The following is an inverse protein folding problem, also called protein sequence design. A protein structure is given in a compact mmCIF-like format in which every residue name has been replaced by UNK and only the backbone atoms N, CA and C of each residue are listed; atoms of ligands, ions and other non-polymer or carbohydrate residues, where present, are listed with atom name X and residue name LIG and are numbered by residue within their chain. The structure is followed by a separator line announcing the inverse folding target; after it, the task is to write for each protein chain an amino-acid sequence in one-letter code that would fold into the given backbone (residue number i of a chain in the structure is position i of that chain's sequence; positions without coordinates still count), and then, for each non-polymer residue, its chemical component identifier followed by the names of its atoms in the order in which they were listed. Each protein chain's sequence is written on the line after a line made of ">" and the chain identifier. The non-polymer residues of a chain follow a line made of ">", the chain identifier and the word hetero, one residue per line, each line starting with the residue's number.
data_IF_994829433310
#
_entry.id   IF_994829433310
#
_cell.length_a   1.000
_cell.length_b   1.000
_cell.length_c   1.000
_cell.angle_alpha   90.00
_cell.angle_beta   90.00
_cell.angle_gamma   90.00
#
_symmetry.space_group_name_H-M   'P 1'
#
loop_
_entity.id
_entity.type
_entity.pdbx_description
1 polymer ?
#
# COMPACT_ATOMS: atom_id res chain seq x y z
N UNK A 1 -13.21 -8.27 -17.80
CA UNK A 1 -12.85 -9.34 -17.03
C UNK A 1 -12.36 -10.16 -18.16
N UNK A 2 -11.27 -10.47 -18.35
CA UNK A 2 -10.80 -11.67 -19.75
C UNK A 2 -11.38 -12.44 -20.25
N UNK A 3 -12.65 -12.62 -19.72
CA UNK A 3 -13.86 -13.63 -20.28
C UNK A 3 -14.94 -13.27 -21.21
N UNK A 4 -15.05 -11.64 -21.36
CA UNK A 4 -16.29 -10.94 -21.84
C UNK A 4 -16.40 -10.82 -23.49
N UNK A 5 -15.28 -11.96 -24.07
CA UNK A 5 -14.98 -11.70 -25.32
C UNK A 5 -15.08 -13.33 -25.96
N UNK A 6 -15.21 -14.10 -25.03
CA UNK A 6 -15.20 -15.68 -25.95
C UNK A 6 -16.68 -16.60 -25.78
N UNK A 7 -17.35 -16.93 -26.89
CA UNK A 7 -18.73 -17.67 -26.41
C UNK A 7 -18.32 -18.76 -26.55
N UNK A 8 -18.47 -19.39 -25.21
CA UNK A 8 -18.15 -20.40 -24.93
C UNK A 8 -19.18 -21.40 -25.01
N UNK A 9 -20.74 -20.82 -25.32
CA UNK A 9 -21.65 -21.52 -25.89
C UNK A 9 -21.78 -21.99 -27.35
N UNK A 10 -21.02 -21.81 -27.95
CA UNK A 10 -20.92 -22.02 -29.45
C UNK A 10 -19.20 -22.84 -29.61
N UNK A 11 -18.79 -23.41 -28.97
CA UNK A 11 -17.56 -24.09 -28.79
C UNK A 11 -17.30 -25.41 -28.17
N UNK A 12 -16.57 -26.56 -28.50
CA UNK A 12 -16.55 -27.82 -27.85
C UNK A 12 -15.77 -28.22 -26.96
N UNK A 13 -15.73 -28.67 -26.04
CA UNK A 13 -15.08 -29.18 -25.04
C UNK A 13 -13.96 -28.91 -25.10
N UNK A 14 -13.21 -29.37 -26.53
CA UNK A 14 -11.55 -29.47 -26.95
C UNK A 14 -11.05 -27.86 -26.93
N UNK A 15 -12.00 -26.65 -27.66
CA UNK A 15 -11.57 -25.65 -27.98
C UNK A 15 -11.81 -25.24 -26.62
N UNK A 16 -12.66 -25.40 -25.89
CA UNK A 16 -12.84 -24.71 -24.26
C UNK A 16 -11.96 -24.88 -23.38
N UNK A 17 -11.13 -25.85 -23.29
CA UNK A 17 -9.90 -26.33 -22.89
C UNK A 17 -8.83 -25.53 -23.23
N UNK A 18 -8.45 -25.55 -24.76
CA UNK A 18 -7.96 -24.18 -25.32
C UNK A 18 -7.50 -23.15 -24.88
N UNK A 19 -8.68 -22.47 -25.13
CA UNK A 19 -9.10 -21.46 -24.76
C UNK A 19 -8.60 -20.44 -23.43
N UNK A 20 -8.85 -21.92 -22.23
CA UNK A 20 -8.94 -21.80 -20.70
C UNK A 20 -6.68 -21.63 -20.84
N UNK A 21 -6.26 -22.94 -21.22
CA UNK A 21 -5.20 -22.44 -21.27
C UNK A 21 -4.10 -21.37 -21.95
N UNK A 22 -4.66 -20.83 -23.22
CA UNK A 22 -4.45 -19.41 -23.74
C UNK A 22 -4.38 -18.67 -22.86
N UNK A 23 -5.47 -18.64 -21.83
CA UNK A 23 -5.48 -17.53 -21.08
C UNK A 23 -5.09 -17.66 -20.03
N UNK A 24 -4.66 -18.63 -19.33
CA UNK A 24 -4.01 -18.91 -18.22
C UNK A 24 -2.23 -18.37 -18.78
N UNK A 25 -1.74 -18.77 -19.84
CA UNK A 25 -0.43 -18.60 -20.35
C UNK A 25 -0.75 -17.09 -20.51
N UNK A 26 -1.49 -16.31 -21.03
CA UNK A 26 -2.13 -14.26 -21.14
C UNK A 26 -1.29 -13.97 -20.22
N UNK A 27 -2.37 -14.55 -18.82
CA UNK A 27 -1.95 -14.32 -17.47
C UNK A 27 -0.78 -14.05 -16.76
N UNK A 28 -0.32 -15.18 -16.87
CA UNK A 28 1.08 -15.54 -16.67
C UNK A 28 1.88 -14.81 -17.32
N UNK A 29 1.91 -14.24 -18.13
CA UNK A 29 3.02 -13.50 -18.99
C UNK A 29 2.68 -11.97 -18.70
N UNK A 30 1.12 -11.47 -18.53
CA UNK A 30 1.38 -10.44 -18.29
C UNK A 30 1.65 -9.96 -16.91
N UNK A 31 1.04 -10.86 -15.89
CA UNK A 31 2.18 -11.01 -14.51
C UNK A 31 3.22 -11.19 -14.26
N UNK A 32 4.34 -11.82 -15.48
CA UNK A 32 5.76 -11.46 -15.11
C UNK A 32 5.64 -10.12 -15.84
N UNK A 33 5.34 -9.87 -16.67
CA UNK A 33 5.55 -8.10 -16.97
C UNK A 33 5.70 -7.26 -15.95
N UNK A 34 4.68 -7.52 -14.86
CA UNK A 34 4.12 -6.40 -14.17
C UNK A 34 4.93 -6.82 -12.80
N UNK A 35 5.91 -7.88 -12.41
CA UNK A 35 6.66 -8.28 -11.56
C UNK A 35 8.06 -7.58 -12.14
N UNK A 36 8.28 -7.58 -13.07
CA UNK A 36 9.17 -6.87 -14.01
C UNK A 36 9.41 -5.40 -14.02
N UNK A 37 8.03 -5.06 -14.45
CA UNK A 37 8.11 -3.50 -14.06
C UNK A 37 7.66 -2.75 -12.53
N UNK A 38 7.59 -3.84 -11.69
CA UNK A 38 7.48 -3.57 -9.77
C UNK A 38 9.00 -3.10 -9.75
N UNK A 39 10.08 -4.37 -9.72
CA UNK A 39 11.14 -4.97 -9.54
C UNK A 39 11.66 -3.68 -9.93
N UNK A 40 11.79 -2.92 -11.62
CA UNK A 40 12.72 -2.14 -11.46
C UNK A 40 12.08 -0.36 -11.15
N UNK A 41 10.54 -0.03 -11.18
CA UNK A 41 10.09 0.84 -10.04
C UNK A 41 11.18 1.17 -8.82
N UNK A 42 10.82 -0.78 -8.20
CA UNK A 42 11.16 -0.59 -6.54
C UNK A 42 12.67 -0.31 -6.60
N UNK A 43 13.58 -0.70 -7.53
CA UNK A 43 14.83 -0.44 -7.73
C UNK A 43 15.05 1.55 -8.01
N UNK A 44 14.33 1.97 -8.69
CA UNK A 44 14.64 3.47 -8.61
C UNK A 44 14.07 4.07 -8.08
N UNK A 45 13.24 3.44 -7.05
CA UNK A 45 12.45 4.70 -6.51
C UNK A 45 12.98 4.31 -4.67
N UNK A 46 14.16 3.20 -4.77
CA UNK A 46 14.64 2.84 -3.27
C UNK A 46 13.82 2.76 -1.95
N UNK A 47 12.14 2.06 -2.69
CA UNK A 47 11.32 2.41 -1.84
C UNK A 47 11.18 0.48 -1.83
N UNK A 48 11.10 -0.46 -0.56
CA UNK A 48 10.89 -2.02 -0.58
C UNK A 48 9.50 -1.53 0.22
N UNK A 49 8.82 -2.82 -0.17
CA UNK A 49 7.63 -2.98 0.37
C UNK A 49 7.53 -4.50 1.36
N UNK A 50 7.81 -4.24 2.12
CA UNK A 50 8.30 -5.46 3.41
C UNK A 50 6.83 -6.40 3.27
N UNK A 51 5.70 -5.93 3.37
CA UNK A 51 4.43 -6.62 3.55
C UNK A 51 3.43 -6.39 4.10
N UNK A 52 2.72 -6.97 5.12
CA UNK A 52 1.12 -6.84 5.34
C UNK A 52 0.97 -6.81 6.79
N UNK A 53 0.30 -6.99 7.74
CA UNK A 53 -0.08 -7.39 9.18
C UNK A 53 -1.96 -7.62 8.69
N UNK A 54 -2.14 -8.50 10.23
CA UNK A 54 -3.67 -8.52 10.31
C UNK A 54 -4.27 -7.40 10.19
N UNK A 55 -4.13 -6.30 10.90
CA UNK A 55 -4.36 -4.51 10.65
C UNK A 55 -4.53 -4.32 9.08
N UNK A 56 -4.12 -4.82 8.20
CA UNK A 56 -3.53 -4.31 6.86
C UNK A 56 -3.15 -3.01 6.70
N UNK A 57 -1.95 -2.67 7.48
CA UNK A 57 -0.83 -1.97 7.33
C UNK A 57 0.49 -2.20 6.52
N UNK A 58 0.76 -1.31 5.84
CA UNK A 58 1.72 -1.62 4.95
C UNK A 58 3.27 -1.56 5.48
N UNK A 59 4.35 -1.89 5.59
CA UNK A 59 5.70 -1.77 5.76
C UNK A 59 6.48 -1.59 5.03
N UNK A 60 6.85 -0.37 4.37
CA UNK A 60 7.62 0.17 3.45
C UNK A 60 9.33 0.81 4.01
N UNK A 61 10.10 0.20 3.73
CA UNK A 61 11.12 0.81 3.73
C UNK A 61 12.04 1.62 2.43
N UNK A 62 12.37 2.48 2.97
CA UNK A 62 12.53 3.65 1.96
C UNK A 62 14.14 3.73 2.09
N UNK A 63 14.91 4.22 1.14
CA UNK A 63 16.23 4.14 0.85
C UNK A 63 16.64 5.77 0.86
N UNK A 64 16.13 6.35 0.10
CA UNK A 64 15.80 7.56 -0.67
C UNK A 64 15.77 8.78 0.50
N UNK A 65 14.99 8.23 1.54
CA UNK A 65 14.24 8.75 2.53
C UNK A 65 14.75 7.38 3.89
N UNK A 66 16.34 7.76 4.89
CA UNK A 66 16.09 6.19 5.56
C UNK A 66 15.19 6.42 6.53
N UNK A 67 14.07 5.74 6.47
CA UNK A 67 13.16 5.17 7.46
C UNK A 67 12.45 4.02 7.03
N UNK A 68 11.73 3.15 8.02
CA UNK A 68 10.67 2.48 7.98
C UNK A 68 9.90 3.10 8.71
N UNK A 69 8.65 3.16 7.18
CA UNK A 69 7.08 3.41 7.30
C UNK A 69 6.21 2.66 7.62
N UNK A 70 5.20 2.74 8.19
CA UNK A 70 3.66 2.00 8.53
C UNK A 70 2.82 2.73 7.88
N UNK A 71 1.92 2.30 6.92
CA UNK A 71 1.00 2.96 6.04
C UNK A 71 -0.48 2.43 6.48
N UNK A 72 -1.26 2.93 7.40
CA UNK A 72 -2.56 2.41 7.51
C UNK A 72 -3.67 2.86 6.63
N UNK A 73 -4.24 1.77 6.93
CA UNK A 73 -5.29 1.50 5.59
C UNK A 73 -6.45 2.56 5.63
N UNK A 74 -6.72 3.45 4.82
CA UNK A 74 -7.72 4.39 4.41
C UNK A 74 -8.87 3.80 4.01
N UNK A 75 -10.01 4.32 4.12
CA UNK A 75 -11.65 3.95 3.79
C UNK A 75 -11.82 3.70 2.14
N UNK A 76 -10.80 4.16 1.54
CA UNK A 76 -10.40 4.39 0.04
C UNK A 76 -10.13 2.57 0.02
N UNK A 77 -9.31 2.26 0.78
CA UNK A 77 -8.48 0.87 0.78
C UNK A 77 -9.80 -0.47 0.77
N UNK A 78 -9.52 -1.62 -0.11
CA UNK A 78 -10.34 -2.72 0.04
C UNK A 78 -9.56 -3.31 0.98
N UNK A 79 -10.05 -3.35 2.32
CA UNK A 79 -10.25 -4.42 3.33
C UNK A 79 -10.36 -5.09 3.88
N UNK A 80 -11.57 -5.74 2.68
CA UNK A 80 -12.69 -6.46 3.05
C UNK A 80 -13.85 -6.08 3.87
N UNK A 81 -14.96 -7.02 4.26
CA UNK A 81 -15.91 -7.30 4.98
C UNK A 81 -15.79 -7.84 6.53
N UNK A 82 -16.26 -7.39 7.73
CA UNK A 82 -16.47 -8.51 8.81
C UNK A 82 -16.91 -10.02 8.13
N UNK A 83 -16.55 -10.68 8.80
CA UNK A 83 -17.35 -12.06 8.70
C UNK A 83 -17.54 -12.68 10.34
N UNK A 84 -16.77 -14.18 10.34
CA UNK A 84 -16.59 -14.19 11.90
C UNK A 84 -15.40 -13.47 12.57
N UNK A 85 -15.72 -13.31 13.60
CA UNK A 85 -14.87 -13.33 14.78
C UNK A 85 -13.48 -13.66 14.47
N UNK A 86 -11.82 -13.00 14.61
CA UNK A 86 -10.84 -13.72 14.48
C UNK A 86 -10.48 -14.63 16.29
N UNK A 87 -10.80 -15.68 15.94
CA UNK A 87 -10.23 -16.79 17.42
C UNK A 87 -9.12 -16.17 18.29
N UNK A 88 -9.26 -16.14 19.09
CA UNK A 88 -7.75 -15.64 19.88
C UNK A 88 -7.92 -16.86 20.82
N UNK A 89 -6.23 -16.68 20.48
CA UNK A 89 -6.33 -18.42 21.51
C UNK A 89 -5.36 -18.01 22.79
N UNK A 90 -5.41 -16.95 23.66
CA UNK A 90 -5.07 -16.33 24.77
C UNK A 90 -5.91 -15.55 25.32
N UNK A 91 -6.55 -14.99 25.74
CA UNK A 91 -7.39 -14.05 26.52
C UNK A 91 -7.26 -13.94 28.17
N UNK A 92 -6.34 -15.06 28.87
CA UNK A 92 -6.17 -15.05 30.08
C UNK A 92 -5.47 -13.51 31.05
N UNK A 93 -5.10 -13.27 30.02
CA UNK A 93 -4.11 -11.58 30.40
C UNK A 93 -4.72 -10.88 30.42
N UNK A 94 -5.97 -10.53 29.27
CA UNK A 94 -6.39 -9.68 29.01
C UNK A 94 -8.14 -9.16 29.91
N UNK A 95 -8.41 -10.23 30.43
CA UNK A 95 -9.63 -9.75 31.14
C UNK A 95 -11.00 -10.33 30.62
N UNK A 96 -10.81 -10.24 29.49
CA UNK A 96 -12.20 -10.60 28.29
C UNK A 96 -11.53 -10.68 26.97
N UNK A 97 -12.36 -11.55 26.29
CA UNK A 97 -11.93 -11.90 24.91
C UNK A 97 -12.23 -10.96 24.14
N UNK A 98 -13.09 -9.95 23.95
CA UNK A 98 -13.46 -8.84 23.31
C UNK A 98 -11.56 -7.48 23.83
N UNK A 99 -10.96 -7.66 24.69
CA UNK A 99 -10.08 -6.55 25.23
C UNK A 99 -8.73 -7.76 24.39
N UNK A 100 -8.81 -8.79 24.56
CA UNK A 100 -7.53 -9.35 24.04
C UNK A 100 -7.85 -8.97 22.59
N UNK A 101 -9.08 -9.15 21.20
CA UNK A 101 -9.19 -9.00 20.57
C UNK A 101 -8.76 -7.52 19.93
N UNK A 102 -9.11 -6.34 20.76
CA UNK A 102 -8.52 -5.58 20.40
C UNK A 102 -7.29 -5.00 20.85
N UNK A 103 -6.52 -5.84 21.69
CA UNK A 103 -5.33 -5.66 21.49
C UNK A 103 -4.57 -5.88 20.48
N UNK A 104 -4.79 -7.31 20.34
CA UNK A 104 -3.97 -8.10 19.08
C UNK A 104 -3.95 -7.72 17.71
N UNK A 105 -5.08 -6.13 17.84
CA UNK A 105 -5.81 -6.02 16.33
C UNK A 105 -6.56 -7.00 15.88
N UNK A 106 -7.21 -8.32 16.26
CA UNK A 106 -8.06 -9.09 15.48
C UNK A 106 -9.20 -8.57 15.41
N UNK A 107 -10.07 -9.37 13.85
CA UNK A 107 -11.33 -8.75 13.75
C UNK A 107 -12.44 -9.45 14.64
N UNK A 108 -13.48 -8.39 15.42
CA UNK A 108 -14.82 -8.38 16.08
C UNK A 108 -15.44 -9.34 14.97
N UNK A 109 -15.60 -9.89 14.01
CA UNK A 109 -17.25 -9.94 13.02
C UNK A 109 -17.98 -8.83 13.34
N UNK A 110 -17.91 -7.84 13.78
CA UNK A 110 -18.68 -6.39 13.55
C UNK A 110 -18.12 -5.22 13.08
N UNK A 111 -18.26 -4.66 12.03
CA UNK A 111 -18.41 -3.50 11.49
C UNK A 111 -18.33 -2.00 12.49
N UNK A 112 -18.93 -2.60 13.56
CA UNK A 112 -19.23 -1.23 14.09
C UNK A 112 -18.54 -1.17 15.39
N UNK A 113 -17.78 -2.02 15.35
CA UNK A 113 -16.85 -2.49 16.97
C UNK A 113 -15.35 -3.03 16.66
N UNK A 114 -15.20 -3.44 15.21
CA UNK A 114 -13.90 -3.40 14.77
C UNK A 114 -12.89 -2.63 14.78
N UNK A 115 -11.78 -3.25 15.50
CA UNK A 115 -10.68 -2.17 15.08
C UNK A 115 -10.17 -2.02 13.47
N UNK A 116 -10.30 -3.07 13.05
CA UNK A 116 -9.48 -3.38 12.01
C UNK A 116 -10.59 -2.97 10.51
N UNK A 117 -12.06 -3.17 10.67
CA UNK A 117 -12.55 -2.97 9.51
C UNK A 117 -13.45 -1.70 9.41
N UNK A 118 -13.89 -1.53 11.11
CA UNK A 118 -14.33 -0.12 11.45
C UNK A 118 -14.11 0.97 11.86
N UNK A 119 -15.04 1.97 12.07
CA UNK A 119 -14.83 3.39 12.42
C UNK A 119 -13.66 3.64 13.01
N UNK A 120 -12.87 2.86 14.23
CA UNK A 120 -12.08 2.93 14.84
C UNK A 120 -10.67 3.13 14.02
N UNK A 121 -10.49 2.15 12.67
CA UNK A 121 -9.70 2.21 11.86
C UNK A 121 -9.25 3.85 11.47
N UNK A 122 -10.34 4.78 11.30
CA UNK A 122 -9.84 5.81 10.34
C UNK A 122 -9.65 6.85 11.65
N UNK A 123 -9.49 6.93 12.92
CA UNK A 123 -8.58 7.62 13.68
C UNK A 123 -7.52 7.37 14.02
N UNK A 124 -6.61 6.52 13.30
CA UNK A 124 -5.12 6.66 12.95
C UNK A 124 -4.21 7.20 12.06
N UNK A 125 -3.45 7.68 12.29
CA UNK A 125 -2.67 8.18 11.58
C UNK A 125 -2.27 7.74 10.21
N UNK A 126 -2.35 8.21 9.11
CA UNK A 126 -2.52 7.41 8.09
C UNK A 126 -1.27 6.58 7.91
N UNK A 127 0.03 7.50 8.22
CA UNK A 127 1.41 7.38 8.15
C UNK A 127 2.21 7.67 9.57
N UNK A 128 2.51 6.11 9.98
CA UNK A 128 4.14 6.44 10.85
C UNK A 128 5.13 6.04 10.95
N UNK A 129 6.42 6.48 11.29
CA UNK A 129 7.90 6.13 11.09
C UNK A 129 7.69 5.22 12.41
N UNK A 130 9.25 4.46 11.98
CA UNK A 130 10.09 3.55 13.19
C UNK A 130 11.41 3.81 13.07
N UNK A 131 11.67 4.70 13.79
CA UNK A 131 12.65 5.21 14.17
C UNK A 131 13.88 4.27 14.94
N UNK A 132 14.12 3.23 15.33
CA UNK A 132 14.68 2.39 16.41
C UNK A 132 14.62 0.70 15.86
N UNK A 133 15.90 0.28 15.52
CA UNK A 133 15.85 -1.52 15.77
C UNK A 133 15.02 -2.06 16.58
N UNK A 134 15.15 -2.08 18.00
CA UNK A 134 13.91 -2.22 19.31
C UNK A 134 13.12 -2.37 18.71
N UNK A 135 11.98 -1.43 18.05
CA UNK A 135 10.46 -1.41 17.38
C UNK A 135 10.34 -2.21 16.62
N UNK A 136 11.66 -2.48 15.44
CA UNK A 136 11.04 -3.08 14.35
C UNK A 136 11.50 -4.65 14.76
N UNK A 137 12.29 -5.13 16.15
CA UNK A 137 12.00 -6.37 16.43
C UNK A 137 10.96 -6.75 17.10
N UNK A 138 9.96 -5.18 17.72
CA UNK A 138 9.12 -5.82 18.39
C UNK A 138 7.65 -5.81 17.17
N UNK A 139 8.15 -5.30 16.18
CA UNK A 139 7.06 -5.69 15.04
C UNK A 139 6.78 -6.91 14.53
N UNK A 140 8.36 -7.62 14.40
CA UNK A 140 8.40 -9.19 13.85
C UNK A 140 7.74 -10.06 15.13
N UNK A 141 8.31 -9.97 16.56
CA UNK A 141 7.61 -10.07 17.39
C UNK A 141 6.01 -10.39 17.84
N UNK A 142 5.50 -9.13 17.58
CA UNK A 142 4.08 -9.22 17.06
C UNK A 142 3.19 -9.75 15.99
N UNK A 143 4.21 -10.24 15.33
CA UNK A 143 3.66 -11.44 13.95
C UNK A 143 3.47 -12.76 14.58
N UNK A 144 2.22 -12.92 14.03
CA UNK A 144 1.43 -14.26 14.01
C UNK A 144 1.92 -15.20 13.44
N UNK A 145 2.95 -16.52 13.80
CA UNK A 145 3.35 -17.47 13.38
C UNK A 145 2.37 -18.18 12.16
N UNK A 146 1.21 -18.39 12.63
CA UNK A 146 0.01 -19.08 11.99
C UNK A 146 -0.41 -18.04 10.67
N UNK A 147 -0.37 -16.56 11.17
CA UNK A 147 -1.25 -15.89 9.69
C UNK A 147 -0.08 -15.64 8.96
N UNK A 148 -1.22 -15.82 7.60
CA UNK A 148 -0.24 -16.09 6.26
C UNK A 148 0.93 -14.88 5.83
N UNK A 149 -0.08 -13.50 5.98
CA UNK A 149 0.74 -12.13 5.68
C UNK A 149 1.36 -12.03 6.87
N UNK A 150 1.45 -12.25 7.91
CA UNK A 150 2.39 -11.87 9.05
C UNK A 150 3.88 -12.78 8.93
N UNK A 151 3.39 -14.18 8.74
CA UNK A 151 4.68 -14.92 8.23
C UNK A 151 5.35 -14.01 7.06
N UNK A 152 4.93 -13.77 6.12
CA UNK A 152 5.14 -13.31 4.59
C UNK A 152 6.35 -11.86 5.25
N UNK A 153 5.20 -11.01 6.18
CA UNK A 153 6.03 -10.16 6.65
C UNK A 153 7.43 -9.92 7.40
N UNK A 154 7.16 -10.95 8.06
CA UNK A 154 8.17 -11.67 9.18
C UNK A 154 9.50 -11.99 8.28
N UNK A 155 9.49 -12.88 7.75
CA UNK A 155 10.55 -13.32 6.34
C UNK A 155 10.36 -12.07 5.77
N UNK A 156 10.08 -11.06 5.27
CA UNK A 156 10.98 -10.29 4.72
C UNK A 156 11.72 -9.44 5.31
N UNK A 157 10.69 -8.82 6.53
CA UNK A 157 11.57 -7.98 7.94
C UNK A 157 13.07 -8.87 8.36
N UNK A 158 13.12 -10.58 8.15
CA UNK A 158 14.41 -10.99 8.91
C UNK A 158 15.21 -11.55 7.17
N UNK A 159 14.92 -11.35 6.08
CA UNK A 159 15.46 -11.12 4.59
C UNK A 159 16.41 -10.27 4.51
N UNK A 160 15.89 -9.10 4.63
CA UNK A 160 16.21 -7.87 4.39
C UNK A 160 16.63 -6.99 6.03
N UNK A 161 16.93 -7.94 6.73
CA UNK A 161 17.59 -7.20 7.85
C UNK A 161 19.11 -6.42 7.98
N UNK A 162 20.29 -7.22 7.17
CA UNK A 162 20.61 -5.90 7.16
C UNK A 162 21.01 -4.65 5.97
N UNK A 163 19.92 -4.22 5.50
CA UNK A 163 19.60 -3.06 5.21
C UNK A 163 18.99 -2.20 5.64
N UNK A 164 17.85 -2.75 6.52
CA UNK A 164 17.12 -1.88 7.89
C UNK A 164 18.12 -2.21 8.50
N UNK A 165 19.15 -2.24 9.11
CA UNK A 165 19.95 -2.05 10.54
C UNK A 165 20.74 -0.86 9.40
N UNK A 166 21.31 -0.85 8.17
CA UNK A 166 21.74 0.50 7.55
C UNK A 166 21.20 1.71 7.21
N UNK A 167 19.90 1.65 7.48
CA UNK A 167 18.82 2.30 7.45
C UNK A 167 18.54 3.24 8.77
N UNK A 168 18.46 1.87 9.90
CA UNK A 168 18.13 2.30 10.98
C UNK A 168 19.84 3.76 11.19
N UNK A 169 20.87 3.00 10.90
CA UNK A 169 22.11 3.99 11.72
C UNK A 169 22.01 4.89 10.77
N UNK A 170 21.36 5.23 9.64
CA UNK A 170 20.78 6.74 9.33
C UNK A 170 19.86 7.36 9.46
N UNK A 171 19.01 6.42 9.99
CA UNK A 171 17.46 7.70 11.00
C UNK A 171 18.41 7.53 12.15
N UNK A 172 19.28 7.12 12.93
CA UNK A 172 19.77 7.52 14.32
C UNK A 172 20.53 8.90 14.12
N UNK A 173 21.56 8.74 13.51
CA UNK A 173 22.35 9.64 13.04
C UNK A 173 21.72 11.12 12.51
N UNK A 174 20.32 11.14 11.79
CA UNK A 174 20.26 11.96 11.46
C UNK A 174 18.52 12.82 12.23
N UNK A 175 18.64 11.86 13.30
CA UNK A 175 17.62 12.10 14.67
C UNK A 175 18.73 13.05 15.47
N UNK A 176 19.89 12.73 15.79
CA UNK A 176 20.90 13.44 16.84
C UNK A 176 21.49 14.53 15.76
N UNK A 177 21.19 14.69 14.57
CA UNK A 177 21.82 16.00 13.76
C UNK A 177 20.59 16.72 13.95
N UNK A 178 19.49 16.55 14.25
CA UNK A 178 18.13 17.35 14.04
C UNK A 178 17.54 17.14 12.87
N UNK A 179 18.36 16.92 11.64
CA UNK A 179 17.93 16.86 10.18
C UNK A 179 16.88 16.22 9.92
N UNK A 180 16.12 15.25 10.57
CA UNK A 180 15.07 13.82 10.62
C UNK A 180 14.15 14.99 10.03
N UNK A 181 13.01 15.88 11.10
CA UNK A 181 11.92 16.57 10.55
C UNK A 181 12.19 17.62 9.35
N UNK A 182 13.64 17.77 8.97
CA UNK A 182 14.10 18.60 7.64
C UNK A 182 13.56 17.62 6.55
N UNK A 183 13.84 16.48 6.33
CA UNK A 183 13.87 15.82 5.04
C UNK A 183 12.33 15.50 4.70
N UNK A 184 11.58 15.39 5.83
CA UNK A 184 9.75 15.42 5.84
C UNK A 184 9.52 16.50 5.56
N UNK A 185 9.97 17.30 5.51
CA UNK A 185 9.65 18.97 5.31
C UNK A 185 8.33 19.28 5.86
N UNK A 186 8.73 18.91 7.01
CA UNK A 186 7.44 19.00 8.41
C UNK A 186 7.14 20.74 8.24
N UNK A 187 8.30 21.55 8.55
CA UNK A 187 8.05 22.91 9.06
C UNK A 187 7.61 23.98 7.37
N UNK A 188 7.46 22.91 6.21
CA UNK A 188 7.22 23.69 5.14
C UNK A 188 5.81 23.93 5.32
N UNK A 189 5.40 25.01 4.77
CA UNK A 189 4.04 25.29 4.49
C UNK A 189 3.65 24.41 3.15
N UNK A 190 2.57 23.57 3.56
CA UNK A 190 2.06 22.69 1.99
C UNK A 190 2.26 22.88 0.63
N UNK A 191 2.83 21.87 -0.04
CA UNK A 191 3.24 22.54 -1.51
C UNK A 191 1.68 23.05 -2.30
N UNK A 192 1.07 21.86 -1.79
CA UNK A 192 -1.17 22.71 -2.26
C UNK A 192 -1.13 23.92 -2.04
N UNK A 193 -0.39 24.72 -0.75
CA UNK A 193 -1.24 26.11 -0.17
C UNK A 193 -0.11 26.80 -0.75
N UNK A 194 1.34 26.59 -1.29
CA UNK A 194 1.95 27.24 -1.63
C UNK A 194 1.38 28.20 -3.12
N UNK A 195 1.28 29.52 -3.57
CA UNK A 195 1.14 30.32 -4.27
C UNK A 195 2.27 29.53 -5.62
N UNK A 196 1.38 29.17 -6.25
CA UNK A 196 2.72 28.43 -7.42
C UNK A 196 3.16 29.57 -8.60
N UNK A 197 2.91 31.39 -7.84
CA UNK A 197 3.34 31.90 -8.46
C UNK A 197 2.69 32.61 -10.09
N UNK A 198 1.56 31.24 -10.31
CA UNK A 198 0.75 30.82 -11.42
C UNK A 198 -0.68 31.36 -11.11
N UNK A 199 -1.23 32.32 -11.88
CA UNK A 199 -2.92 32.45 -12.28
C UNK A 199 -3.34 31.23 -12.64
N UNK A 200 -3.76 30.26 -12.04
CA UNK A 200 -4.22 29.40 -12.96
C UNK A 200 -5.20 29.05 -13.58
N UNK A 201 -6.64 29.93 -13.21
CA UNK A 201 -7.52 31.03 -13.98
C UNK A 201 -6.74 31.74 -15.50
N UNK A 202 -5.82 32.05 -15.57
CA UNK A 202 -5.55 32.91 -16.91
C UNK A 202 -4.64 31.53 -17.52
N UNK A 203 -3.74 30.75 -16.95
CA UNK A 203 -3.06 29.19 -17.78
C UNK A 203 -4.31 28.88 -18.46
N UNK A 204 -4.95 28.50 -17.11
CA UNK A 204 -6.37 27.47 -18.04
C UNK A 204 -7.17 27.96 -18.90
N UNK A 205 -7.45 29.12 -18.81
CA UNK A 205 -8.30 29.69 -19.81
C UNK A 205 -7.57 30.00 -21.12
N UNK A 206 -5.86 30.05 -21.02
CA UNK A 206 -5.05 29.96 -22.40
C UNK A 206 -4.84 28.45 -22.91
N UNK A 207 -4.78 27.69 -22.29
CA UNK A 207 -4.26 26.08 -22.36
C UNK A 207 -5.84 25.47 -23.54
N UNK A 208 -7.16 26.31 -22.33
CA UNK A 208 -8.93 26.26 -23.18
C UNK A 208 -8.76 27.00 -24.56
N UNK A 209 -8.45 28.31 -25.15
CA UNK A 209 -7.90 28.71 -26.13
C UNK A 209 -7.15 27.79 -27.16
N UNK A 210 -6.09 28.12 -26.71
CA UNK A 210 -4.98 27.02 -27.76
C UNK A 210 -5.84 25.42 -27.96
N UNK A 211 -6.68 24.55 -26.89
CA UNK A 211 -7.23 23.59 -27.46
C UNK A 211 -8.41 23.61 -28.32
N UNK A 212 -9.30 25.68 -28.07
CA UNK A 212 -10.53 25.30 -29.07
C UNK A 212 -9.57 25.47 -30.75
N UNK A 213 -8.47 25.96 -30.57
CA UNK A 213 -7.82 26.62 -31.45
C UNK A 213 -7.51 25.24 -32.46
N UNK A 214 -6.59 24.22 -31.95
CA UNK A 214 -6.53 23.12 -32.53
C UNK A 214 -7.29 22.16 -32.64
N UNK A 215 -8.38 22.41 -31.66
CA UNK A 215 -9.79 21.33 -32.48
C UNK A 215 -10.39 22.28 -33.56
N UNK A 216 -10.83 23.20 -33.73
CA UNK A 216 -10.77 23.96 -34.73
C UNK A 216 -10.76 23.45 -36.12
N UNK A 217 -8.99 23.80 -35.92
CA UNK A 217 -8.04 23.71 -36.82
C UNK A 217 -8.21 22.38 -37.46
N UNK A 218 -8.60 21.07 -36.87
CA UNK A 218 -8.91 19.61 -37.10
C UNK A 218 -10.00 19.55 -37.36
N UNK A 219 -11.08 20.21 -37.33
CA UNK A 219 -12.25 20.56 -38.06
C UNK A 219 -12.36 20.96 -39.38
N UNK A 220 -10.88 22.11 -39.48
CA UNK A 220 -11.60 22.84 -40.34
C UNK A 220 -10.58 22.45 -41.78
N UNK A 221 -9.60 20.82 -41.09
CA UNK A 221 -8.86 20.23 -42.35
C UNK A 221 -9.69 19.32 -43.12
N UNK A 222 -10.73 18.28 -42.21
CA UNK A 222 -11.53 17.59 -42.84
C UNK A 222 -13.10 17.84 -43.37
N UNK A 223 -13.08 19.26 -44.09
CA UNK A 223 -13.77 20.02 -45.27
C UNK A 223 -12.97 19.88 -46.25
#
# INVERSE_FOLDING_TARGET
>A
MLLSGVAFNELELSEIILARDLQREKVQEVERQLLETIFDLTTMAGQLHLGRDRAFRNYFLLECLPCLLVENPIGADHVGECCEPTPVADCSEYGSEEAARQFVLGCSGNMNTCSVHGEGQKRRPRWTFVDSMEKVDKIVAACNPRGLREIDLAEEITFHRPRIVEVMEKVETKLANGQFWTLFMVDQPDPAQMQSGVEWDVEIRELLLDLEEKVGLCLYLEL
#
